data_IF_790799769397
#
_entry.id   IF_790799769397
#
_cell.length_a   1.000
_cell.length_b   1.000
_cell.length_c   1.000
_cell.angle_alpha   90.00
_cell.angle_beta   90.00
_cell.angle_gamma   90.00
#
_symmetry.space_group_name_H-M   'P 1'
#
loop_
_entity.id
_entity.type
_entity.pdbx_description
1 polymer ?
#
# COMPACT_ATOMS: atom_id res chain seq x y z
N UNK A 1 -16.03 -1.94 -12.04
CA UNK A 1 -16.00 -2.77 -13.33
C UNK A 1 -17.44 -2.95 -13.86
N UNK A 2 -18.39 -3.79 -13.04
CA UNK A 2 -19.77 -4.10 -12.51
C UNK A 2 -20.42 -2.48 -12.63
N UNK A 3 -19.87 -1.95 -11.81
CA UNK A 3 -20.62 -0.48 -12.15
C UNK A 3 -20.93 0.68 -13.88
N UNK A 4 -19.69 -0.16 -14.57
CA UNK A 4 -19.57 1.15 -15.79
C UNK A 4 -20.12 0.11 -17.13
N UNK A 5 -20.87 -1.24 -16.69
CA UNK A 5 -21.00 -1.99 -18.08
C UNK A 5 -22.37 -2.53 -17.99
N UNK A 6 -23.16 -2.31 -17.25
CA UNK A 6 -24.55 -2.50 -18.12
C UNK A 6 -25.14 -2.05 -18.48
N UNK A 7 -24.91 -1.34 -19.72
CA UNK A 7 -25.85 -0.09 -20.32
C UNK A 7 -26.57 -1.36 -21.12
N UNK A 8 -27.95 -0.31 -21.41
CA UNK A 8 -28.88 -1.00 -22.77
C UNK A 8 -28.35 -1.14 -23.41
N UNK A 9 -28.44 -2.43 -24.33
CA UNK A 9 -28.17 -2.32 -25.51
C UNK A 9 -28.66 -1.65 -26.49
N UNK A 10 -28.38 -0.62 -27.19
CA UNK A 10 -28.38 0.31 -28.03
C UNK A 10 -29.43 0.32 -29.02
N UNK A 11 -29.12 -0.99 -29.87
CA UNK A 11 -30.04 -1.59 -30.73
C UNK A 11 -31.51 -1.65 -30.44
N UNK A 12 -31.35 -2.74 -28.75
CA UNK A 12 -32.56 -2.58 -28.08
C UNK A 12 -33.11 -1.35 -27.64
N UNK A 13 -32.58 -0.40 -27.14
CA UNK A 13 -32.99 1.07 -26.90
C UNK A 13 -33.98 1.54 -27.67
N UNK A 14 -33.07 1.57 -29.38
CA UNK A 14 -33.65 2.03 -30.81
C UNK A 14 -35.24 1.35 -31.06
N UNK A 15 -35.15 -0.48 -30.68
CA UNK A 15 -36.55 -0.45 -30.78
C UNK A 15 -37.82 -0.42 -30.57
N UNK A 16 -37.66 -0.08 -28.91
CA UNK A 16 -38.36 0.12 -27.74
C UNK A 16 -38.87 1.69 -27.88
N UNK A 17 -37.91 2.71 -28.23
CA UNK A 17 -38.28 3.93 -28.66
C UNK A 17 -39.15 3.84 -29.90
N UNK A 18 -38.80 3.38 -30.96
CA UNK A 18 -40.27 3.31 -32.20
C UNK A 18 -41.21 2.84 -31.59
N UNK A 19 -41.33 1.64 -30.78
CA UNK A 19 -42.64 0.90 -30.86
C UNK A 19 -43.50 1.73 -29.96
N UNK A 20 -42.42 2.47 -29.14
CA UNK A 20 -43.69 3.54 -28.26
C UNK A 20 -43.89 4.87 -28.95
N UNK A 21 -43.23 5.21 -29.95
CA UNK A 21 -43.46 6.20 -30.66
C UNK A 21 -44.58 6.03 -31.79
N UNK A 22 -44.88 4.63 -32.05
CA UNK A 22 -45.91 4.70 -33.19
C UNK A 22 -47.08 4.68 -31.99
N UNK A 23 -47.37 4.47 -31.02
CA UNK A 23 -48.08 4.78 -29.74
C UNK A 23 -48.14 5.93 -29.32
N UNK A 24 -47.49 6.94 -29.65
CA UNK A 24 -47.14 8.45 -29.73
C UNK A 24 -46.58 8.91 -28.09
N UNK A 25 -46.36 8.15 -27.67
CA UNK A 25 -45.18 7.93 -26.35
C UNK A 25 -43.61 8.45 -26.48
N UNK A 26 -43.08 9.15 -26.03
CA UNK A 26 -41.98 9.76 -26.47
C UNK A 26 -40.72 9.16 -25.00
N UNK A 27 -40.23 8.12 -24.99
CA UNK A 27 -39.36 7.65 -24.15
C UNK A 27 -37.88 8.34 -23.89
N UNK A 28 -37.69 9.17 -23.12
CA UNK A 28 -36.61 10.05 -23.03
C UNK A 28 -35.24 9.12 -22.56
N UNK A 29 -35.24 8.20 -21.02
CA UNK A 29 -34.36 7.35 -20.74
C UNK A 29 -34.96 5.87 -20.26
N UNK A 30 -33.76 5.03 -20.92
CA UNK A 30 -34.42 3.97 -20.50
C UNK A 30 -33.00 3.14 -19.63
N UNK A 31 -33.06 2.78 -18.54
CA UNK A 31 -31.99 1.90 -17.70
C UNK A 31 -32.67 0.59 -17.04
N UNK A 32 -31.28 -0.06 -16.89
CA UNK A 32 -31.47 -1.73 -16.59
C UNK A 32 -31.48 -1.94 -14.98
N UNK A 33 -32.33 -2.30 -14.44
CA UNK A 33 -33.09 -2.06 -13.09
C UNK A 33 -32.05 -3.73 -12.59
N UNK A 34 -32.55 -5.25 -12.41
CA UNK A 34 -32.09 -5.98 -12.87
C UNK A 34 -31.47 -6.88 -13.87
N UNK A 35 -30.33 -7.63 -13.51
CA UNK A 35 -29.83 -8.39 -14.17
C UNK A 35 -29.86 -9.66 -13.46
N UNK A 36 -29.96 -10.55 -14.44
CA UNK A 36 -29.80 -12.09 -13.46
C UNK A 36 -28.98 -12.97 -14.08
N UNK A 37 -27.37 -12.58 -13.68
CA UNK A 37 -26.62 -13.14 -14.23
C UNK A 37 -26.63 -14.53 -13.70
N UNK A 38 -26.34 -15.80 -14.49
CA UNK A 38 -26.40 -17.40 -14.10
C UNK A 38 -24.86 -17.28 -13.51
N UNK A 39 -25.23 -18.47 -12.33
CA UNK A 39 -24.67 -18.76 -11.28
C UNK A 39 -22.70 -18.44 -11.45
N UNK A 40 -22.54 -19.58 -12.74
CA UNK A 40 -21.05 -19.56 -13.32
C UNK A 40 -20.36 -18.62 -13.63
N UNK A 41 -20.94 -17.69 -14.57
CA UNK A 41 -20.47 -16.60 -15.07
C UNK A 41 -20.51 -15.34 -13.67
N UNK A 42 -21.04 -15.48 -12.65
CA UNK A 42 -20.65 -14.46 -11.95
C UNK A 42 -19.37 -14.85 -10.88
N UNK A 43 -19.63 -15.81 -10.97
CA UNK A 43 -18.00 -16.55 -10.27
C UNK A 43 -16.79 -16.44 -11.20
N UNK A 44 -16.88 -16.60 -12.28
CA UNK A 44 -15.53 -16.23 -13.27
C UNK A 44 -15.32 -15.00 -13.06
N UNK A 45 -16.50 -13.76 -13.39
CA UNK A 45 -16.19 -12.36 -12.78
C UNK A 45 -15.16 -12.12 -11.97
N UNK A 46 -15.94 -12.52 -11.18
CA UNK A 46 -15.22 -12.65 -9.87
C UNK A 46 -13.68 -12.69 -9.12
N UNK A 47 -13.94 -13.99 -9.95
CA UNK A 47 -12.03 -14.96 -10.05
C UNK A 47 -11.75 -13.67 -10.87
N UNK A 48 -12.09 -13.14 -12.16
CA UNK A 48 -10.92 -12.28 -12.97
C UNK A 48 -10.64 -11.12 -12.39
N UNK A 49 -11.95 -10.28 -11.62
CA UNK A 49 -11.95 -9.10 -10.96
C UNK A 49 -10.67 -8.91 -9.64
N UNK A 50 -10.85 -10.41 -9.33
CA UNK A 50 -10.03 -10.04 -7.88
C UNK A 50 -8.84 -10.64 -8.41
N UNK A 51 -8.29 -11.12 -9.20
CA UNK A 51 -6.93 -11.62 -9.65
C UNK A 51 -6.08 -10.02 -9.84
N UNK A 52 -7.02 -9.17 -11.14
CA UNK A 52 -6.51 -8.20 -11.43
C UNK A 52 -6.64 -6.91 -10.89
N UNK A 53 -7.67 -6.88 -9.66
CA UNK A 53 -7.16 -6.21 -8.15
C UNK A 53 -5.92 -6.81 -7.66
N UNK A 54 -5.80 -7.72 -7.08
CA UNK A 54 -4.55 -8.44 -6.40
C UNK A 54 -3.40 -8.35 -6.88
N UNK A 55 -3.48 -8.23 -8.38
CA UNK A 55 -2.22 -7.77 -9.49
C UNK A 55 -1.59 -6.59 -9.16
N UNK A 56 -2.79 -5.39 -9.53
CA UNK A 56 -2.52 -4.10 -9.28
C UNK A 56 -2.21 -3.35 -7.72
N UNK A 57 -2.44 -3.92 -6.78
CA UNK A 57 -2.19 -4.20 -5.29
C UNK A 57 -0.67 -4.35 -5.22
N UNK A 58 -0.46 -5.51 -5.86
CA UNK A 58 1.19 -5.89 -5.87
C UNK A 58 2.26 -5.37 -7.04
N UNK A 59 1.98 -4.59 -7.67
CA UNK A 59 2.67 -3.60 -8.34
C UNK A 59 3.09 -2.42 -7.45
N UNK A 60 1.86 -1.85 -7.02
CA UNK A 60 1.80 -0.56 -6.10
C UNK A 60 2.72 -1.13 -4.78
N UNK A 61 2.82 -2.20 -4.04
CA UNK A 61 3.30 -2.40 -2.75
C UNK A 61 4.90 -2.81 -3.40
N UNK A 62 4.91 -3.52 -4.59
CA UNK A 62 6.55 -3.81 -5.00
C UNK A 62 7.44 -2.23 -5.13
N UNK A 63 6.79 -1.67 -5.81
CA UNK A 63 6.70 -0.19 -6.08
C UNK A 63 7.44 0.45 -4.89
N UNK A 64 6.37 0.46 -3.73
CA UNK A 64 7.26 0.83 -2.69
C UNK A 64 7.81 0.58 -1.80
N UNK A 65 8.15 -0.83 -1.79
CA UNK A 65 9.32 -0.98 -1.16
C UNK A 65 10.54 -0.96 -1.72
N UNK A 66 10.35 -1.36 -3.30
CA UNK A 66 11.50 -0.77 -4.04
C UNK A 66 12.46 0.83 -3.80
N UNK A 67 10.60 1.77 -3.77
CA UNK A 67 11.60 2.62 -3.43
C UNK A 67 12.30 2.82 -1.85
N UNK A 68 11.58 2.56 -0.78
CA UNK A 68 12.00 2.13 0.28
C UNK A 68 13.09 1.72 0.58
N UNK A 69 13.62 0.79 -0.01
CA UNK A 69 14.91 0.15 -0.31
C UNK A 69 16.29 0.89 -0.83
N UNK A 70 15.90 1.73 -2.03
CA UNK A 70 16.26 3.02 -2.72
C UNK A 70 16.72 3.77 -1.88
N UNK A 71 15.85 4.62 -1.18
CA UNK A 71 16.35 5.22 -0.48
C UNK A 71 16.97 5.09 0.50
N UNK A 72 16.79 4.16 1.68
CA UNK A 72 17.43 3.49 2.70
C UNK A 72 19.15 3.24 1.72
N UNK A 73 19.12 2.53 0.56
CA UNK A 73 20.53 2.40 -0.04
C UNK A 73 21.65 3.99 0.03
N UNK A 74 20.74 5.00 -0.46
CA UNK A 74 21.25 6.32 -0.51
C UNK A 74 21.20 7.41 0.77
N UNK A 75 20.34 7.24 1.81
CA UNK A 75 20.91 7.18 2.76
C UNK A 75 22.15 6.55 2.86
N UNK A 76 22.71 5.20 3.16
CA UNK A 76 23.37 4.24 3.16
C UNK A 76 24.71 4.81 2.64
N UNK A 77 24.57 5.22 1.52
CA UNK A 77 25.65 5.55 0.87
C UNK A 77 26.42 7.12 1.11
N UNK A 78 25.17 8.09 1.46
CA UNK A 78 25.85 9.44 1.56
C UNK A 78 26.21 9.34 3.43
N UNK A 79 25.69 8.49 3.93
CA UNK A 79 26.42 8.26 5.67
C UNK A 79 28.04 7.59 5.32
N UNK A 80 28.15 6.56 4.18
CA UNK A 80 29.48 6.27 3.97
C UNK A 80 30.60 7.37 3.58
N UNK A 81 30.02 8.19 2.47
CA UNK A 81 30.84 9.10 2.23
C UNK A 81 31.32 10.44 2.59
N UNK A 82 30.45 10.61 3.99
CA UNK A 82 30.49 11.63 4.88
C UNK A 82 30.65 11.03 6.04
N UNK A 83 32.20 11.07 6.74
CA UNK A 83 32.16 10.38 7.75
C UNK A 83 32.02 11.50 9.33
N UNK A 84 31.31 12.46 8.99
CA UNK A 84 31.04 13.62 9.53
C UNK A 84 29.42 13.19 10.30
N UNK A 85 28.61 13.23 9.18
CA UNK A 85 27.11 12.33 8.87
C UNK A 85 27.01 11.07 9.96
N UNK A 86 27.93 10.23 9.73
CA UNK A 86 27.92 8.88 10.42
C UNK A 86 28.19 9.31 11.86
N UNK A 87 29.16 10.31 12.44
CA UNK A 87 29.75 10.65 13.49
C UNK A 87 28.12 11.55 14.30
N UNK A 88 27.62 12.35 13.81
CA UNK A 88 26.39 12.97 14.03
C UNK A 88 25.47 11.88 14.39
N UNK A 89 24.90 10.93 13.67
CA UNK A 89 23.80 10.18 13.88
C UNK A 89 24.20 9.13 15.30
N UNK A 90 25.68 8.38 15.76
CA UNK A 90 25.80 8.33 16.82
C UNK A 90 25.48 8.86 17.74
N UNK A 91 25.82 10.28 17.48
CA UNK A 91 25.50 10.97 19.11
C UNK A 91 24.00 11.49 19.23
N UNK A 92 23.60 11.09 18.28
CA UNK A 92 21.87 11.76 17.89
C UNK A 92 21.51 10.15 18.80
N UNK A 93 21.79 9.16 18.70
CA UNK A 93 21.77 7.56 18.23
C UNK A 93 22.00 7.77 20.25
N UNK A 94 23.00 8.41 20.95
CA UNK A 94 23.48 8.32 22.42
C UNK A 94 22.86 9.41 22.84
N UNK A 95 22.19 10.13 22.25
CA UNK A 95 21.12 11.13 22.71
C UNK A 95 19.99 10.64 23.55
N UNK A 96 19.22 9.62 22.14
CA UNK A 96 18.32 9.12 22.30
C UNK A 96 18.34 7.91 23.17
N UNK A 97 19.46 7.19 23.68
CA UNK A 97 19.69 6.12 24.63
C UNK A 97 19.74 7.02 26.40
N UNK A 98 21.07 7.98 25.93
CA UNK A 98 21.08 9.03 27.12
C UNK A 98 19.82 9.12 28.21
N UNK A 99 18.81 10.27 27.07
CA UNK A 99 17.48 10.30 27.41
C UNK A 99 16.23 9.63 27.73
N UNK A 100 16.91 8.07 27.77
CA UNK A 100 15.64 7.29 28.21
C UNK A 100 16.37 6.00 29.49
N UNK A 101 17.79 6.66 30.04
CA UNK A 101 18.23 6.14 30.66
C UNK A 101 18.06 7.19 32.12
N UNK A 102 17.29 7.38 33.31
CA UNK A 102 16.57 8.26 33.78
C UNK A 102 18.01 7.66 35.43
N UNK A 103 18.81 6.19 35.45
CA UNK A 103 19.05 5.62 36.50
C UNK A 103 19.76 4.43 36.13
N UNK A 104 21.02 4.52 35.95
CA UNK A 104 22.02 3.59 35.13
C UNK A 104 22.23 2.67 37.09
N UNK A 105 22.25 1.65 37.72
CA UNK A 105 22.20 1.36 39.08
C UNK A 105 22.75 0.60 38.93
N UNK A 106 24.76 0.84 39.12
CA UNK A 106 25.77 0.12 38.91
C UNK A 106 25.65 -0.68 40.14
N UNK A 107 25.33 -2.11 40.35
CA UNK A 107 25.99 -2.73 41.12
C UNK A 107 26.92 -3.41 41.73
N UNK A 108 28.18 -2.78 41.09
CA UNK A 108 29.60 -3.46 41.16
C UNK A 108 30.87 -2.32 41.55
N UNK A 109 30.40 -1.66 42.12
CA UNK A 109 31.25 -0.64 43.16
C UNK A 109 31.93 0.55 42.16
N UNK A 110 32.81 1.20 42.83
CA UNK A 110 33.44 2.56 41.84
C UNK A 110 35.08 1.49 40.83
N UNK A 111 35.26 0.73 41.26
CA UNK A 111 36.58 0.18 40.53
C UNK A 111 36.06 -0.34 39.33
N UNK A 112 35.26 -1.02 39.28
CA UNK A 112 34.73 -1.89 37.86
C UNK A 112 34.58 -1.11 36.92
N UNK A 113 34.14 0.23 36.92
CA UNK A 113 33.93 0.99 36.03
C UNK A 113 35.15 1.50 35.00
N UNK A 114 36.54 1.65 35.97
CA UNK A 114 37.75 1.70 34.81
C UNK A 114 37.99 0.71 34.54
N UNK A 115 37.93 -0.53 34.50
CA UNK A 115 38.57 -1.66 33.90
C UNK A 115 37.78 -2.42 33.24
N UNK A 116 36.34 -3.12 33.52
CA UNK A 116 35.81 -3.73 32.51
C UNK A 116 35.02 -3.64 31.11
N UNK A 117 35.39 -2.00 30.55
CA UNK A 117 35.38 -1.82 29.14
C UNK A 117 35.92 -2.72 28.28
N UNK A 118 36.65 -3.76 28.45
CA UNK A 118 37.00 -4.92 27.28
C UNK A 118 37.06 -6.10 27.28
N UNK A 119 35.73 -6.69 27.56
CA UNK A 119 35.37 -7.97 27.59
C UNK A 119 33.57 -8.04 27.17
N UNK A 120 33.38 -7.92 25.55
CA UNK A 120 32.21 -8.49 25.26
C UNK A 120 32.65 -9.47 24.64
N UNK A 121 32.73 -10.47 25.21
CA UNK A 121 32.52 -11.98 24.92
C UNK A 121 31.47 -12.51 23.80
N UNK A 122 31.51 -12.84 22.86
CA UNK A 122 30.96 -13.45 21.98
C UNK A 122 29.35 -13.59 22.05
#
# INVERSE_FOLDING_TARGET
ILDKKVTVDEDAAAKVRDDMAAIGVEVSDIALKDVILPGDMREILNQVVSAEKQAEANVIRRREETNATRSLLNTAKVMAENPVMLRLKELEALEAIAGKVERLTVHNGTDGLLNDLVKLRD
#
